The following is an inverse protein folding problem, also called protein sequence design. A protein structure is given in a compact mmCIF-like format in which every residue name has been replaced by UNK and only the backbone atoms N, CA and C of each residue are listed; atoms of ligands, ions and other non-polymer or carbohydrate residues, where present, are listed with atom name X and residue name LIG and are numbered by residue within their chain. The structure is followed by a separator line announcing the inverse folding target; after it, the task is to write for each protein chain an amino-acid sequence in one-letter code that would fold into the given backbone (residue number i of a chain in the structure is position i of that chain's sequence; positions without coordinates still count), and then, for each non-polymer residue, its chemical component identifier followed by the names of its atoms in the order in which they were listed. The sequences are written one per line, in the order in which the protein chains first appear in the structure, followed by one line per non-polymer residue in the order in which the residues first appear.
data_IF_489957484365
#
_entry.id   IF_489957484365
#
_cell.length_a   1.000
_cell.length_b   1.000
_cell.length_c   1.000
_cell.angle_alpha   90.00
_cell.angle_beta   90.00
_cell.angle_gamma   90.00
#
_symmetry.space_group_name_H-M   'P 1'
#
loop_
_entity.id
_entity.type
_entity.pdbx_description
1 polymer ?
#
# COMPACT_ATOMS: atom_id res chain seq x y z
N UNK A 1 -11.27 -26.31 -0.09
CA UNK A 1 -10.62 -27.32 0.72
C UNK A 1 -9.12 -27.79 0.45
N UNK A 2 -9.41 -28.92 0.59
CA UNK A 2 -7.55 -29.77 0.06
C UNK A 2 -6.91 -29.25 -1.10
N UNK A 3 -7.67 -28.80 -1.99
CA UNK A 3 -6.57 -28.27 -3.27
C UNK A 3 -6.43 -27.25 -2.91
N UNK A 4 -7.18 -26.02 -2.20
CA UNK A 4 -6.49 -24.70 -1.69
C UNK A 4 -5.00 -24.63 -0.56
N UNK A 5 -5.89 -25.72 0.21
CA UNK A 5 -4.49 -26.41 1.35
C UNK A 5 -3.56 -26.35 0.65
N UNK A 6 -3.11 -27.28 -0.39
CA UNK A 6 -1.79 -27.52 -1.10
C UNK A 6 -1.40 -26.46 -2.06
N UNK A 7 -2.06 -25.41 -2.55
CA UNK A 7 -1.51 -24.45 -2.97
C UNK A 7 -1.38 -23.39 -1.66
N UNK A 8 -1.48 -23.42 -1.05
CA UNK A 8 -1.30 -22.85 0.41
C UNK A 8 0.30 -22.81 0.71
N UNK A 9 0.63 -24.40 0.82
CA UNK A 9 1.76 -25.34 0.96
C UNK A 9 2.64 -24.54 -0.04
N UNK A 10 2.19 -24.67 -1.54
CA UNK A 10 3.77 -24.88 -2.41
C UNK A 10 3.68 -23.33 -2.19
N UNK A 11 2.80 -22.03 -1.93
CA UNK A 11 3.24 -20.77 -2.35
C UNK A 11 3.88 -20.63 -0.92
N UNK A 12 4.07 -21.00 0.39
CA UNK A 12 4.53 -20.50 1.42
C UNK A 12 5.96 -21.20 1.06
N UNK A 13 6.09 -22.54 0.49
CA UNK A 13 7.23 -23.27 -0.04
C UNK A 13 8.59 -22.34 -0.96
N UNK A 14 7.37 -21.71 -1.71
CA UNK A 14 8.00 -20.66 -3.16
C UNK A 14 8.42 -19.26 -1.95
N UNK A 15 7.79 -18.93 -1.54
CA UNK A 15 8.00 -17.77 -0.87
C UNK A 15 9.37 -17.71 0.34
N UNK A 16 8.86 -18.74 1.08
CA UNK A 16 10.45 -19.27 1.79
C UNK A 16 11.30 -19.36 0.74
N UNK A 17 11.71 -20.10 -0.25
CA UNK A 17 12.90 -20.13 -0.84
C UNK A 17 13.16 -19.01 -1.67
N UNK A 18 12.20 -18.21 -2.13
CA UNK A 18 12.78 -16.77 -2.89
C UNK A 18 13.10 -15.67 -1.56
N UNK A 19 12.73 -15.21 -0.54
CA UNK A 19 12.76 -14.39 0.19
C UNK A 19 13.25 -14.69 1.72
N UNK A 20 13.55 -16.20 1.57
CA UNK A 20 13.95 -16.72 3.40
C UNK A 20 15.42 -17.41 2.67
N UNK A 21 15.55 -18.05 1.91
CA UNK A 21 16.43 -18.70 1.62
C UNK A 21 17.17 -19.45 2.67
N UNK A 22 18.56 -20.17 3.17
CA UNK A 22 18.54 -21.25 4.53
C UNK A 22 18.45 -20.81 5.83
N UNK A 23 18.33 -19.30 6.14
CA UNK A 23 18.50 -18.53 7.31
C UNK A 23 17.56 -16.94 7.44
N UNK A 24 17.03 -17.27 6.38
CA UNK A 24 15.80 -16.18 6.58
C UNK A 24 14.70 -16.06 7.22
N UNK A 25 13.89 -15.38 7.56
CA UNK A 25 12.89 -15.25 8.36
C UNK A 25 11.66 -14.70 7.88
N UNK A 26 10.34 -15.46 7.38
CA UNK A 26 9.18 -14.62 7.12
C UNK A 26 8.28 -14.38 8.47
N UNK A 27 7.20 -13.49 8.14
CA UNK A 27 6.32 -13.84 8.87
C UNK A 27 4.72 -13.85 8.20
N UNK A 28 3.65 -15.12 9.04
CA UNK A 28 2.40 -15.18 8.64
C UNK A 28 1.52 -14.80 9.16
N UNK A 29 0.60 -13.99 9.28
CA UNK A 29 -0.90 -13.57 9.67
C UNK A 29 -1.59 -13.56 8.71
N UNK A 30 -2.94 -13.70 9.12
CA UNK A 30 -4.18 -13.96 8.71
C UNK A 30 -5.75 -12.96 9.17
N UNK A 31 -6.68 -12.70 8.13
CA UNK A 31 -7.64 -12.34 8.63
C UNK A 31 -8.64 -13.39 9.49
N UNK A 32 -9.50 -12.55 10.29
CA UNK A 32 -10.38 -13.51 11.71
C UNK A 32 -11.57 -14.12 10.58
N UNK A 33 -10.73 -15.12 10.06
CA UNK A 33 -11.81 -16.78 9.39
C UNK A 33 -10.89 -18.28 9.60
N UNK A 34 -11.83 -18.80 9.89
CA UNK A 34 -10.94 -20.30 10.26
C UNK A 34 -10.79 -20.84 8.58
N UNK A 35 -11.16 -20.52 7.58
CA UNK A 35 -10.54 -20.29 6.17
C UNK A 35 -9.26 -19.79 6.16
N UNK A 36 -9.27 -18.59 6.09
CA UNK A 36 -7.69 -17.85 6.53
C UNK A 36 -6.74 -18.49 7.45
N UNK A 37 -6.83 -19.03 8.93
CA UNK A 37 -6.38 -19.68 9.83
C UNK A 37 -5.60 -20.75 9.00
N UNK A 38 -6.80 -21.80 8.92
CA UNK A 38 -6.18 -23.10 7.85
C UNK A 38 -5.25 -22.83 6.58
N UNK A 39 -5.52 -22.05 5.64
CA UNK A 39 -4.47 -21.45 4.65
C UNK A 39 -3.37 -20.92 5.34
N UNK A 40 -3.31 -20.24 6.22
CA UNK A 40 -2.06 -19.24 6.64
C UNK A 40 -1.17 -20.52 7.14
N UNK A 41 -1.53 -21.11 8.05
CA UNK A 41 -0.57 -22.68 8.49
C UNK A 41 -0.50 -23.62 7.77
N UNK A 42 -1.23 -23.75 6.35
CA UNK A 42 -0.27 -24.25 5.17
C UNK A 42 0.25 -23.63 4.84
N UNK A 43 0.94 -22.77 4.80
CA UNK A 43 1.34 -21.37 4.01
C UNK A 43 2.90 -22.03 5.30
N UNK A 44 2.58 -21.62 6.37
CA UNK A 44 3.79 -21.37 7.37
C UNK A 44 4.49 -23.03 7.13
N UNK A 45 3.63 -23.86 6.93
CA UNK A 45 4.64 -25.19 7.02
C UNK A 45 5.14 -25.17 5.74
N UNK A 46 4.36 -25.26 4.43
CA UNK A 46 5.36 -24.48 3.29
C UNK A 46 6.77 -24.03 3.53
N UNK A 47 6.44 -22.80 4.19
CA UNK A 47 7.71 -21.96 4.81
C UNK A 47 8.46 -22.61 4.99
N UNK A 48 8.85 -23.13 6.07
CA UNK A 48 9.00 -24.25 7.01
C UNK A 48 9.97 -25.80 6.70
N UNK A 49 8.91 -25.70 5.46
CA UNK A 49 10.08 -26.94 4.80
C UNK A 49 10.67 -26.36 3.67
N UNK A 50 10.79 -25.05 2.97
CA UNK A 50 12.23 -24.61 2.31
C UNK A 50 12.43 -24.04 3.32
N UNK A 51 13.00 -24.90 4.35
CA UNK A 51 14.42 -24.08 5.30
C UNK A 51 14.29 -22.82 6.10
N UNK A 52 13.25 -21.71 5.46
CA UNK A 52 12.50 -20.97 5.99
C UNK A 52 12.15 -20.72 7.44
N UNK A 53 12.96 -19.84 8.24
CA UNK A 53 12.10 -19.46 9.87
C UNK A 53 10.36 -18.64 9.34
N UNK A 54 9.54 -19.12 10.49
CA UNK A 54 8.24 -18.88 10.20
C UNK A 54 7.35 -17.70 11.45
N UNK A 55 7.39 -16.42 11.40
CA UNK A 55 6.93 -16.22 12.64
C UNK A 55 5.27 -15.86 12.33
N UNK A 56 4.73 -17.12 12.73
CA UNK A 56 2.86 -17.15 12.80
C UNK A 56 2.38 -15.85 13.36
N UNK A 57 2.08 -14.94 12.98
CA UNK A 57 1.43 -13.73 13.59
C UNK A 57 0.06 -14.30 14.20
N UNK A 58 -1.03 -14.94 13.58
CA UNK A 58 -2.04 -15.31 13.67
C UNK A 58 -3.22 -14.42 13.39
N UNK A 59 -4.43 -14.03 13.80
CA UNK A 59 -4.96 -13.10 13.77
C UNK A 59 -5.34 -11.54 13.61
N UNK A 60 -4.52 -11.00 12.98
CA UNK A 60 -4.38 -9.48 13.20
C UNK A 60 -5.07 -8.32 11.81
N UNK A 61 -4.80 -7.34 12.33
CA UNK A 61 -4.94 -6.44 10.95
C UNK A 61 -3.64 -6.60 9.88
N UNK A 62 -3.79 -6.43 8.50
CA UNK A 62 -2.83 -6.74 7.86
C UNK A 62 -1.55 -5.70 7.79
N UNK A 63 -2.00 -4.36 8.35
CA UNK A 63 -0.96 -3.25 8.30
C UNK A 63 0.08 -3.39 9.19
N UNK A 64 -0.96 -4.10 10.84
CA UNK A 64 -0.41 -4.51 11.92
C UNK A 64 0.51 -5.66 11.67
N UNK A 65 0.51 -6.96 10.60
CA UNK A 65 1.70 -7.51 10.17
C UNK A 65 2.63 -6.98 9.41
N UNK A 66 2.29 -5.93 9.02
CA UNK A 66 3.16 -5.58 7.73
C UNK A 66 4.29 -4.95 8.84
N UNK A 67 3.90 -4.37 9.73
CA UNK A 67 4.35 -3.35 10.55
C UNK A 67 5.99 -4.03 11.59
N UNK A 68 4.89 -5.24 11.78
CA UNK A 68 5.65 -6.16 13.11
C UNK A 68 6.80 -7.08 12.12
N UNK A 69 6.42 -7.21 10.81
CA UNK A 69 7.59 -7.84 9.98
C UNK A 69 8.90 -7.27 10.19
N UNK A 70 8.92 -6.25 10.25
CA UNK A 70 10.37 -5.05 10.69
C UNK A 70 10.54 -5.34 11.99
N UNK A 71 9.66 -5.33 12.63
CA UNK A 71 10.43 -5.11 14.02
C UNK A 71 10.86 -6.97 14.54
N UNK A 72 10.41 -7.98 14.20
CA UNK A 72 10.48 -9.24 14.57
C UNK A 72 12.08 -9.64 13.58
N UNK A 73 12.26 -8.38 12.57
CA UNK A 73 13.52 -8.94 11.73
C UNK A 73 13.06 -9.80 10.68
N UNK A 74 11.89 -10.38 10.09
CA UNK A 74 11.63 -10.45 8.96
C UNK A 74 12.25 -10.10 7.11
N UNK A 75 12.26 -10.94 6.80
CA UNK A 75 12.70 -10.37 5.16
C UNK A 75 11.21 -9.99 4.46
N UNK A 76 10.47 -10.47 5.33
CA UNK A 76 8.62 -10.21 4.34
C UNK A 76 8.17 -11.16 4.96
N UNK A 77 6.96 -11.14 4.38
CA UNK A 77 5.44 -11.43 4.87
C UNK A 77 4.32 -12.03 4.15
N UNK A 78 3.62 -13.03 4.46
CA UNK A 78 2.44 -13.15 3.66
C UNK A 78 0.77 -12.93 4.70
N UNK A 79 0.35 -12.13 4.24
CA UNK A 79 -0.96 -11.98 4.70
C UNK A 79 -2.30 -12.81 4.10
N UNK A 80 -3.02 -13.57 5.01
CA UNK A 80 -4.01 -14.57 4.34
C UNK A 80 -5.02 -14.03 4.25
N UNK A 81 -5.88 -13.87 3.61
CA UNK A 81 -7.28 -13.41 3.25
C UNK A 81 -8.35 -13.78 2.70
N UNK A 82 -9.77 -14.20 3.47
CA UNK A 82 -10.60 -15.38 2.84
C UNK A 82 -11.97 -14.08 3.34
N UNK A 83 -12.51 -13.66 2.33
CA UNK A 83 -13.62 -13.16 2.23
C UNK A 83 -14.64 -13.38 1.12
N UNK A 84 -14.20 -13.66 -0.04
CA UNK A 84 -15.03 -13.83 -1.43
C UNK A 84 -14.47 -15.22 -2.03
N UNK A 85 -12.78 -15.09 -1.90
CA UNK A 85 -12.00 -15.64 -2.50
C UNK A 85 -10.72 -15.81 -1.70
N UNK A 86 -9.76 -17.09 -1.38
CA UNK A 86 -8.72 -17.03 -0.67
C UNK A 86 -7.52 -16.24 -1.66
N UNK A 87 -7.20 -15.47 -0.77
CA UNK A 87 -5.79 -14.48 -1.61
C UNK A 87 -4.63 -14.16 -0.54
N UNK A 88 -3.55 -14.20 -0.81
CA UNK A 88 -2.58 -13.79 -0.65
C UNK A 88 -2.08 -12.55 -0.83
N UNK A 89 -1.52 -11.92 0.37
CA UNK A 89 -0.94 -10.49 0.08
C UNK A 89 0.71 -10.61 1.08
N UNK A 90 1.62 -10.21 -0.32
CA UNK A 90 2.70 -10.56 -0.02
C UNK A 90 3.44 -9.02 0.41
N UNK A 91 4.36 -9.27 1.09
CA UNK A 91 5.08 -7.23 1.85
C UNK A 91 6.41 -7.52 1.75
N UNK A 92 7.51 -6.82 1.76
CA UNK A 92 8.51 -6.97 2.41
C UNK A 92 8.99 -7.07 3.62
N UNK A 93 10.19 -7.09 4.54
CA UNK A 93 10.50 -6.76 5.75
C UNK A 93 9.86 -5.20 6.31
N UNK A 94 10.44 -4.10 5.55
CA UNK A 94 10.03 -2.78 5.16
C UNK A 94 8.13 -2.73 5.81
N UNK A 95 7.71 -3.24 5.87
CA UNK A 95 6.03 -3.29 5.20
C UNK A 95 5.47 -2.48 4.19
N UNK A 96 6.26 -2.57 2.72
CA UNK A 96 6.08 -1.80 1.66
C UNK A 96 5.93 -3.34 0.93
N UNK A 97 5.45 -3.17 -0.53
CA UNK A 97 5.23 -3.95 -1.36
C UNK A 97 6.61 -5.09 -1.31
N UNK A 98 6.54 -5.65 -2.12
CA UNK A 98 8.00 -6.78 -2.85
C UNK A 98 8.04 -6.11 -4.33
N UNK A 99 9.68 -6.19 -4.33
CA UNK A 99 9.95 -5.66 -5.33
C UNK A 99 9.52 -6.45 -6.75
N UNK A 100 9.59 -6.30 -7.56
CA UNK A 100 9.15 -6.88 -9.10
C UNK A 100 9.82 -8.40 -8.89
N UNK A 101 11.29 -8.05 -8.96
CA UNK A 101 12.06 -9.20 -9.15
C UNK A 101 12.06 -10.42 -7.95
N UNK A 102 11.34 -10.06 -6.94
CA UNK A 102 11.12 -10.84 -6.06
C UNK A 102 9.76 -11.52 -6.34
N UNK A 103 8.94 -10.35 -7.18
CA UNK A 103 7.49 -11.54 -6.85
C UNK A 103 7.44 -12.11 -8.11
N UNK A 104 8.47 -12.20 -9.05
CA UNK A 104 9.23 -12.67 -10.48
C UNK A 104 9.65 -14.40 -9.83
N UNK A 105 10.91 -14.21 -8.94
CA UNK A 105 11.43 -15.05 -8.25
C UNK A 105 10.52 -16.32 -7.72
N UNK A 106 9.54 -15.36 -7.11
CA UNK A 106 8.17 -16.64 -6.17
C UNK A 106 7.27 -17.12 -7.41
N UNK A 107 7.30 -16.37 -8.42
CA UNK A 107 5.92 -17.07 -9.69
C UNK A 107 7.09 -17.92 -10.20
N UNK A 108 8.77 -18.45 -10.28
CA UNK A 108 9.48 -19.07 -11.18
C UNK A 108 9.20 -20.08 -9.77
N UNK A 109 9.83 -19.73 -8.75
CA UNK A 109 9.57 -21.27 -7.52
C UNK A 109 8.55 -21.79 -7.58
N UNK A 110 7.42 -20.78 -7.83
CA UNK A 110 6.18 -21.84 -7.84
C UNK A 110 5.84 -22.89 -9.37
N UNK A 111 6.16 -22.33 -10.21
CA UNK A 111 6.31 -23.16 -11.45
C UNK A 111 6.96 -24.54 -11.91
N UNK A 112 8.38 -24.02 -11.28
CA UNK A 112 9.53 -25.10 -10.89
C UNK A 112 9.09 -26.60 -9.95
N UNK A 113 8.20 -26.10 -8.74
CA UNK A 113 7.73 -26.87 -8.08
C UNK A 113 8.86 -27.97 -7.74
N UNK A 114 9.88 -28.36 -7.73
CA UNK A 114 11.02 -29.29 -7.26
C UNK A 114 11.24 -29.00 -6.13
N UNK A 115 10.26 -29.45 -5.03
CA UNK A 115 10.75 -29.88 -3.70
C UNK A 115 11.89 -30.56 -3.83
N UNK A 116 13.13 -30.18 -3.61
CA UNK A 116 14.22 -30.21 -3.62
C UNK A 116 14.13 -30.56 -1.76
N UNK A 117 14.50 -31.83 -1.38
CA UNK A 117 14.73 -32.13 -0.10
C UNK A 117 16.15 -31.14 0.81
N UNK A 118 15.52 -30.48 1.24
CA UNK A 118 16.48 -29.23 1.93
C UNK A 118 17.08 -30.22 2.88
N UNK A 119 18.39 -30.07 3.38
CA UNK A 119 18.66 -30.63 3.99
C UNK A 119 18.58 -30.02 5.89
N UNK A 120 17.33 -29.05 5.72
CA UNK A 120 17.00 -28.67 6.97
C UNK A 120 15.75 -27.77 7.10
N UNK A 121 15.11 -28.50 8.20
CA UNK A 121 13.53 -27.73 7.83
C UNK A 121 13.95 -26.31 8.91
N UNK A 122 12.85 -25.46 8.75
CA UNK A 122 12.74 -24.06 9.16
C UNK A 122 11.72 -24.48 10.57
N UNK A 123 11.67 -23.39 11.72
CA UNK A 123 10.94 -23.58 12.55
C UNK A 123 9.89 -22.80 12.33
N UNK A 124 8.82 -22.82 12.88
CA UNK A 124 7.40 -22.36 12.95
C UNK A 124 7.40 -21.55 14.48
N UNK A 125 7.30 -20.23 14.85
CA UNK A 125 7.24 -19.95 16.56
C UNK A 125 5.70 -18.76 16.00
N UNK A 126 4.96 -18.98 17.44
CA UNK A 126 4.32 -17.85 17.68
C UNK A 126 4.35 -16.42 18.28
N UNK A 127 4.13 -15.42 17.23
CA UNK A 127 3.70 -13.66 17.93
C UNK A 127 2.64 -13.42 18.05
N UNK A 128 1.90 -13.43 19.23
CA UNK A 128 0.66 -13.03 19.24
C UNK A 128 0.56 -11.33 19.64
N UNK A 129 1.60 -10.55 19.23
CA UNK A 129 1.55 -8.98 19.47
C UNK A 129 1.34 -7.91 18.43
N UNK A 130 0.89 -7.98 17.57
CA UNK A 130 1.47 -7.86 16.28
C UNK A 130 0.42 -6.50 16.52
N UNK A 131 -1.02 -6.61 16.98
CA UNK A 131 -2.11 -5.31 16.66
C UNK A 131 -1.49 -4.74 17.73
N UNK A 132 -0.73 -5.00 18.89
CA UNK A 132 -0.74 -4.27 20.49
C UNK A 132 1.01 -3.40 19.59
N UNK A 133 1.57 -3.64 19.18
CA UNK A 133 2.82 -3.21 19.04
C UNK A 133 2.72 -2.14 18.06
N UNK A 134 1.71 -1.78 16.94
CA UNK A 134 1.43 -1.51 15.83
C UNK A 134 0.28 -0.31 16.71
N UNK A 135 -0.92 -0.31 17.16
CA UNK A 135 -1.13 0.28 18.16
C UNK A 135 -0.31 1.12 18.52
N UNK A 136 0.52 0.81 19.39
CA UNK A 136 1.31 1.60 20.49
C UNK A 136 2.19 2.26 20.04
N UNK A 137 3.07 1.88 18.53
CA UNK A 137 3.55 3.01 17.81
C UNK A 137 2.91 3.98 17.04
N UNK A 138 1.93 4.06 16.35
CA UNK A 138 0.72 4.95 16.51
C UNK A 138 0.42 6.10 17.25
N UNK A 139 0.12 5.27 18.50
CA UNK A 139 -0.40 6.27 19.61
C UNK A 139 0.89 6.61 20.30
N UNK A 140 2.28 6.74 20.09
CA UNK A 140 2.99 7.62 20.30
C UNK A 140 3.34 8.82 19.66
N UNK A 141 2.51 8.62 18.38
CA UNK A 141 2.49 10.08 17.28
C UNK A 141 1.45 11.03 17.52
N UNK A 142 0.57 10.57 18.57
CA UNK A 142 -0.97 11.16 18.74
C UNK A 142 -1.63 11.42 19.61
N UNK A 143 -1.37 13.25 19.57
CA UNK A 143 -1.92 13.14 21.09
C UNK A 143 -3.81 13.42 21.44
N UNK A 144 -4.12 13.55 22.30
CA UNK A 144 -6.02 13.86 22.37
C UNK A 144 -6.41 14.82 21.51
N UNK A 145 -7.30 15.05 20.07
CA UNK A 145 -8.10 15.38 19.84
C UNK A 145 -8.71 16.31 20.61
N UNK A 146 -8.85 17.84 20.76
CA UNK A 146 -9.80 18.73 21.03
C UNK A 146 -10.44 19.40 20.10
N UNK A 147 -11.59 19.02 20.20
CA UNK A 147 -12.06 19.57 19.14
C UNK A 147 -12.95 18.95 17.57
N UNK A 148 -12.49 17.79 17.85
CA UNK A 148 -12.32 16.56 16.74
C UNK A 148 -13.15 14.85 17.20
N UNK A 149 -14.22 14.59 16.81
CA UNK A 149 -14.39 13.54 17.33
C UNK A 149 -14.42 12.39 15.77
N UNK A 150 -13.45 11.99 15.72
CA UNK A 150 -13.17 10.75 14.98
C UNK A 150 -14.23 9.38 14.92
N UNK A 151 -14.65 8.59 13.89
CA UNK A 151 -15.37 7.30 13.58
C UNK A 151 -14.69 7.03 12.59
N UNK A 152 -14.97 5.90 13.08
CA UNK A 152 -13.65 4.47 11.91
C UNK A 152 -14.62 3.28 11.70
N UNK A 153 -14.61 3.03 10.34
CA UNK A 153 -16.09 2.53 9.71
C UNK A 153 -15.05 1.52 8.86
N UNK A 154 -14.86 -0.15 9.24
CA UNK A 154 -14.13 -0.91 8.28
C UNK A 154 -14.85 -2.42 8.28
N UNK A 155 -14.55 -3.02 6.98
CA UNK A 155 -15.42 -4.39 7.02
C UNK A 155 -14.83 -5.30 8.09
N UNK A 156 -12.86 -4.84 8.08
CA UNK A 156 -12.55 -6.05 9.39
C UNK A 156 -12.13 -5.54 10.74
N UNK A 157 -12.94 -6.44 11.51
CA UNK A 157 -12.94 -6.28 13.10
C UNK A 157 -11.76 -5.77 13.87
N UNK A 158 -10.79 -6.38 13.14
CA UNK A 158 -9.43 -5.85 13.48
C UNK A 158 -8.75 -4.81 13.58
N UNK A 159 -9.05 -4.19 12.40
CA UNK A 159 -9.05 -2.58 11.69
C UNK A 159 -9.92 -2.04 13.14
N UNK A 160 -10.85 -2.31 13.17
CA UNK A 160 -11.66 -1.38 14.10
C UNK A 160 -11.20 -1.44 15.57
N UNK A 161 -10.99 -2.89 16.13
CA UNK A 161 -10.55 -2.62 16.98
C UNK A 161 -8.88 -2.09 17.67
N UNK A 162 -8.01 -2.15 16.41
CA UNK A 162 -6.63 -1.15 16.41
C UNK A 162 -7.28 0.03 16.55
N UNK A 163 -8.00 0.88 15.64
CA UNK A 163 -8.32 1.94 15.38
C UNK A 163 -9.07 2.42 17.23
N UNK A 164 -9.58 1.81 17.51
CA UNK A 164 -10.16 1.75 19.32
C UNK A 164 -9.35 1.78 20.38
N UNK A 165 -8.06 0.94 20.32
CA UNK A 165 -7.07 1.16 20.67
C UNK A 165 -6.13 2.79 20.80
N UNK A 166 -6.25 3.10 19.49
CA UNK A 166 -5.06 4.09 19.81
C UNK A 166 -6.38 5.75 19.80
N UNK A 167 -7.68 5.07 19.93
CA UNK A 167 -8.43 6.36 20.11
C UNK A 167 -8.70 6.67 21.66
N UNK A 168 -8.58 5.37 22.46
CA UNK A 168 -8.70 5.64 24.07
C UNK A 168 -8.43 6.93 24.52
N UNK A 169 -9.06 7.53 25.10
CA UNK A 169 -8.91 8.58 25.99
C UNK A 169 -8.36 9.89 25.26
N UNK A 170 -8.71 9.69 23.60
CA UNK A 170 -8.26 11.19 22.97
C UNK A 170 -9.21 11.31 21.80
N UNK A 171 -10.44 10.78 21.55
CA UNK A 171 -11.72 11.44 21.07
C UNK A 171 -12.75 12.47 21.80
N UNK A 172 -12.75 13.81 21.14
CA UNK A 172 -13.85 14.54 21.60
C UNK A 172 -15.26 14.27 21.25
N UNK A 173 -16.03 13.65 21.88
CA UNK A 173 -17.54 13.18 22.01
C UNK A 173 -18.27 14.56 20.99
N UNK A 174 -17.53 15.99 21.97
CA UNK A 174 -18.34 16.81 21.41
C UNK A 174 -17.43 17.83 19.86
N UNK A 175 -16.76 17.60 19.53
CA UNK A 175 -15.93 18.09 18.46
C UNK A 175 -16.96 18.05 16.99
N UNK A 176 -16.10 18.20 16.32
CA UNK A 176 -15.87 18.07 14.61
C UNK A 176 -16.02 16.61 14.31
N UNK A 177 -17.01 15.92 13.46
CA UNK A 177 -17.05 14.79 13.39
C UNK A 177 -16.59 14.54 12.10
N UNK A 178 -15.32 13.59 12.02
CA UNK A 178 -14.58 13.25 10.88
C UNK A 178 -14.97 11.39 10.65
N UNK A 179 -15.77 11.56 9.65
CA UNK A 179 -15.81 9.27 9.86
C UNK A 179 -14.52 8.98 8.81
N UNK A 180 -13.91 8.27 9.29
CA UNK A 180 -12.80 7.66 8.63
C UNK A 180 -13.57 6.18 8.16
N UNK A 181 -13.44 6.17 6.68
CA UNK A 181 -13.69 4.78 6.06
C UNK A 181 -12.38 4.08 5.53
N UNK A 182 -12.12 2.51 6.27
CA UNK A 182 -11.33 2.24 6.17
C UNK A 182 -10.92 0.91 5.49
N UNK A 183 -10.60 0.28 4.33
CA UNK A 183 -10.76 -1.31 3.62
C UNK A 183 -10.00 -1.84 4.48
N UNK A 184 -10.54 -3.39 4.48
CA UNK A 184 -10.41 -4.72 5.08
C UNK A 184 -8.93 -4.86 5.18
N UNK A 185 -8.34 -4.98 4.12
CA UNK A 185 -6.68 -4.91 3.84
C UNK A 185 -6.56 -3.31 4.76
N UNK A 186 -6.47 -2.69 5.00
CA UNK A 186 -6.19 -1.17 5.56
C UNK A 186 -5.26 -0.48 5.01
N UNK A 187 -5.44 -0.78 3.47
CA UNK A 187 -4.77 0.20 2.53
C UNK A 187 -5.60 1.38 1.83
N UNK A 188 -6.19 1.29 1.36
CA UNK A 188 -7.37 2.15 1.25
C UNK A 188 -8.24 3.16 2.24
N UNK A 189 -8.89 4.18 2.22
CA UNK A 189 -8.99 5.25 3.03
C UNK A 189 -9.53 6.19 2.69
N UNK A 190 -11.21 6.75 2.78
CA UNK A 190 -11.41 7.79 2.67
C UNK A 190 -12.01 8.78 4.06
N UNK A 191 -11.86 10.14 4.01
CA UNK A 191 -12.95 10.74 5.16
C UNK A 191 -13.72 11.19 4.66
N UNK A 192 -14.70 11.54 6.07
CA UNK A 192 -16.25 12.38 5.37
C UNK A 192 -16.36 13.16 6.39
N UNK A 193 -16.76 14.25 6.56
CA UNK A 193 -17.10 15.28 7.10
C UNK A 193 -18.53 16.59 6.22
N UNK A 194 -19.33 16.78 7.18
CA UNK A 194 -20.64 17.11 7.04
C UNK A 194 -19.97 18.30 5.75
N UNK A 195 -19.45 19.85 6.52
CA UNK A 195 -18.46 20.21 5.72
C UNK A 195 -17.94 19.65 4.97
N UNK A 196 -17.27 19.54 4.26
CA UNK A 196 -16.36 18.88 3.10
C UNK A 196 -16.72 17.95 2.08
N UNK A 197 -17.86 17.07 2.35
CA UNK A 197 -17.81 15.79 2.28
C UNK A 197 -17.16 14.75 1.90
N UNK A 198 -16.86 14.30 0.95
CA UNK A 198 -15.90 12.55 0.78
C UNK A 198 -14.58 13.34 0.23
N UNK A 199 -13.27 13.05 1.08
CA UNK A 199 -12.13 13.34 1.26
C UNK A 199 -11.32 11.97 0.89
N UNK A 200 -10.79 11.69 -0.68
CA UNK A 200 -10.39 10.42 -0.87
C UNK A 200 -8.52 10.35 -0.55
N UNK A 201 -8.07 9.16 -0.40
CA UNK A 201 -6.88 8.80 0.23
C UNK A 201 -5.81 10.26 -0.38
N UNK A 202 -6.20 10.23 -1.50
CA UNK A 202 -4.75 11.01 -2.53
C UNK A 202 -4.66 12.84 -1.51
N UNK A 203 -5.97 12.86 -1.38
CA UNK A 203 -6.35 14.76 -0.66
C UNK A 203 -5.81 14.34 1.05
N UNK A 204 -5.83 13.31 1.61
CA UNK A 204 -5.90 13.01 2.86
C UNK A 204 -4.12 13.36 3.23
N UNK A 205 -3.41 12.04 1.78
CA UNK A 205 -1.96 12.02 2.03
C UNK A 205 -1.23 13.30 2.00
N UNK A 206 -1.44 14.44 0.48
CA UNK A 206 -1.45 15.56 0.63
C UNK A 206 -1.48 16.71 1.52
N UNK A 207 -2.74 16.47 2.98
CA UNK A 207 -2.68 17.13 3.97
C UNK A 207 -1.19 16.76 4.72
N UNK A 208 -1.24 15.65 4.94
CA UNK A 208 0.25 14.76 5.82
C UNK A 208 1.29 15.65 4.98
N UNK A 209 1.72 15.73 3.68
CA UNK A 209 2.81 15.88 3.22
C UNK A 209 3.03 17.57 3.35
N UNK A 210 1.85 18.37 3.04
CA UNK A 210 1.89 19.64 3.26
C UNK A 210 2.76 20.12 4.87
N UNK A 211 1.89 19.74 5.54
CA UNK A 211 2.23 19.78 7.17
C UNK A 211 3.89 19.04 7.81
N UNK A 212 4.22 18.14 6.78
CA UNK A 212 5.87 18.16 6.55
C UNK A 212 6.66 18.96 5.87
N UNK A 213 6.21 19.14 5.04
CA UNK A 213 6.94 19.87 4.04
C UNK A 213 6.78 21.73 4.64
N UNK A 214 5.92 21.95 5.45
CA UNK A 214 5.90 23.09 6.36
C UNK A 214 7.46 22.73 7.61
N UNK A 215 7.13 21.61 8.22
CA UNK A 215 8.24 21.80 9.00
C UNK A 215 9.51 21.23 8.33
N UNK A 216 9.43 21.08 7.18
CA UNK A 216 11.29 21.18 6.65
C UNK A 216 11.57 20.17 6.28
N UNK A 217 11.01 19.21 5.83
CA UNK A 217 10.98 17.58 5.83
C UNK A 217 10.59 17.24 4.29
N UNK A 218 11.13 16.24 4.13
CA UNK A 218 11.26 16.04 2.07
C UNK A 218 10.37 14.74 2.55
N UNK A 219 9.74 14.57 1.53
CA UNK A 219 8.51 13.37 1.57
C UNK A 219 9.29 12.13 0.27
N UNK A 220 9.10 10.88 0.87
CA UNK A 220 9.33 9.71 0.15
C UNK A 220 8.35 9.05 -0.82
N UNK A 221 8.14 8.76 -1.79
CA UNK A 221 7.40 7.82 -2.94
C UNK A 221 7.61 7.06 -2.86
N UNK A 222 6.70 5.68 -2.88
CA UNK A 222 7.07 4.48 -3.51
C UNK A 222 5.97 4.72 -4.52
N UNK A 223 6.62 4.72 -6.06
CA UNK A 223 5.78 4.44 -7.09
C UNK A 223 5.63 5.62 -7.86
N UNK A 224 4.58 6.27 -8.90
CA UNK A 224 4.25 7.38 -9.75
C UNK A 224 3.74 7.99 -8.62
N UNK A 225 4.55 10.08 -8.54
CA UNK A 225 4.00 10.87 -7.45
C UNK A 225 2.77 11.80 -8.53
N UNK A 226 1.66 11.65 -7.85
CA UNK A 226 0.69 12.79 -8.23
C UNK A 226 1.31 14.00 -8.78
N UNK A 227 0.72 14.63 -9.77
CA UNK A 227 1.61 16.14 -10.15
C UNK A 227 1.01 17.27 -9.01
N UNK A 228 -0.66 17.11 -8.72
CA UNK A 228 -0.80 17.60 -7.75
C UNK A 228 0.11 17.84 -6.45
N UNK A 229 0.97 17.02 -6.03
CA UNK A 229 1.89 16.95 -5.03
C UNK A 229 3.27 17.02 -5.34
N UNK A 230 3.89 17.14 -6.39
CA UNK A 230 4.77 17.74 -6.76
C UNK A 230 4.55 19.29 -7.08
N UNK A 231 4.06 19.79 -6.90
CA UNK A 231 3.49 21.24 -6.86
C UNK A 231 3.39 21.32 -5.82
N UNK A 232 2.67 21.05 -5.22
CA UNK A 232 3.08 21.46 -3.42
C UNK A 232 4.63 20.94 -2.83
N UNK A 233 5.07 20.46 -3.21
CA UNK A 233 6.46 20.24 -2.73
C UNK A 233 7.33 21.50 -3.30
N UNK A 234 6.94 21.69 -4.85
CA UNK A 234 7.73 22.81 -5.32
C UNK A 234 7.14 24.13 -4.77
N UNK A 235 6.41 24.45 -4.05
CA UNK A 235 5.81 25.16 -3.69
C UNK A 235 6.00 26.16 -1.69
N UNK A 236 6.47 24.52 -1.43
CA UNK A 236 7.13 24.81 -0.42
C UNK A 236 8.83 24.94 -0.38
N UNK A 237 9.04 24.67 -1.74
CA UNK A 237 10.81 24.82 -2.09
C UNK A 237 11.37 23.18 -1.39
N UNK A 238 10.41 22.45 -1.31
CA UNK A 238 10.94 20.62 -0.43
C UNK A 238 10.77 19.82 -1.83
N UNK A 239 11.29 18.82 -1.47
CA UNK A 239 12.08 17.43 -2.46
C UNK A 239 10.83 15.98 -2.73
N UNK A 240 10.53 15.63 -3.56
CA UNK A 240 9.73 14.61 -3.32
C UNK A 240 11.31 13.14 -3.73
N UNK A 241 11.69 12.51 -3.03
CA UNK A 241 12.39 11.43 -3.14
C UNK A 241 11.60 10.57 -4.16
N UNK A 242 11.74 9.98 -4.94
CA UNK A 242 10.91 8.56 -5.74
C UNK A 242 12.05 7.43 -5.91
N UNK A 243 11.52 6.46 -5.60
CA UNK A 243 12.22 5.43 -6.21
C UNK A 243 11.63 5.14 -7.32
N UNK A 244 11.92 5.43 -9.13
CA UNK A 244 11.45 4.97 -9.80
C UNK A 244 9.85 5.00 -10.38
N UNK A 245 9.51 4.92 -11.52
CA UNK A 245 8.09 5.01 -11.47
C UNK A 245 7.55 3.51 -10.97
N UNK A 246 7.86 2.73 -10.37
CA UNK A 246 7.65 1.62 -9.64
C UNK A 246 8.78 1.15 -8.93
N UNK A 247 8.69 0.82 -7.75
CA UNK A 247 9.41 -0.03 -6.75
C UNK A 247 9.14 -1.41 -7.09
N UNK A 248 7.81 -1.70 -7.72
CA UNK A 248 8.00 -3.24 -8.38
C UNK A 248 8.55 -3.36 -9.66
N UNK A 249 8.89 -2.44 -10.27
CA UNK A 249 9.91 -2.23 -11.55
C UNK A 249 11.29 -2.51 -11.21
N UNK A 250 11.58 -3.65 -11.54
CA UNK A 250 12.61 -4.68 -12.15
C UNK A 250 14.03 -3.81 -11.97
N UNK A 251 14.79 -3.87 -10.49
CA UNK A 251 16.24 -3.72 -10.56
C UNK A 251 16.63 -4.67 -9.93
N UNK A 252 17.28 -5.88 -10.62
CA UNK A 252 18.25 -6.77 -9.74
C UNK A 252 19.02 -6.06 -8.55
N UNK A 253 19.93 -5.24 -8.87
CA UNK A 253 20.31 -4.11 -7.84
C UNK A 253 19.73 -2.62 -7.71
N UNK A 254 18.85 -2.29 -7.28
CA UNK A 254 18.42 -1.07 -6.78
C UNK A 254 19.59 0.02 -6.67
N UNK A 255 19.30 0.95 -7.01
CA UNK A 255 19.89 2.27 -6.94
C UNK A 255 20.30 3.01 -5.77
N UNK A 256 21.50 3.72 -5.27
CA UNK A 256 21.77 3.95 -3.81
C UNK A 256 20.45 5.17 -3.45
N UNK A 257 19.59 5.46 -4.11
CA UNK A 257 18.40 6.20 -4.47
C UNK A 257 17.16 5.93 -4.02
N UNK A 258 17.13 4.55 -4.93
CA UNK A 258 16.17 3.95 -4.85
C UNK A 258 16.05 3.37 -2.91
N UNK A 259 17.27 2.69 -2.99
CA UNK A 259 17.35 2.30 -1.48
C UNK A 259 16.90 3.15 -0.02
N UNK A 260 17.37 4.76 -0.75
CA UNK A 260 17.20 5.75 0.46
C UNK A 260 15.40 6.01 0.28
N UNK A 261 14.93 6.29 -0.82
CA UNK A 261 13.67 6.20 -1.09
C UNK A 261 13.00 5.77 -0.41
N UNK A 262 13.34 4.25 -0.42
CA UNK A 262 12.51 2.96 0.07
C UNK A 262 12.85 3.31 1.85
N UNK A 263 13.78 3.49 2.38
CA UNK A 263 14.22 3.49 3.73
C UNK A 263 13.41 4.88 4.44
N UNK A 264 12.91 5.74 3.57
CA UNK A 264 12.14 6.88 4.18
C UNK A 264 10.85 6.71 3.96
N UNK A 265 9.84 6.13 2.98
CA UNK A 265 8.94 5.74 2.75
C UNK A 265 8.38 4.69 3.49
N UNK A 266 9.03 3.52 4.12
CA UNK A 266 8.47 2.68 4.95
C UNK A 266 8.64 3.59 6.25
N UNK A 267 9.12 4.51 7.47
CA UNK A 267 9.26 5.12 8.05
C UNK A 267 7.90 6.32 7.87
N UNK A 268 7.38 6.63 6.99
CA UNK A 268 6.36 7.74 6.58
C UNK A 268 5.07 6.28 6.12
N UNK A 269 4.39 6.11 7.25
CA UNK A 269 3.42 4.91 7.74
C UNK A 269 2.00 5.44 7.03
N UNK A 270 1.96 6.48 7.05
CA UNK A 270 0.75 7.28 6.56
C UNK A 270 0.82 7.26 4.84
N UNK A 271 2.05 6.71 4.19
CA UNK A 271 2.10 7.05 2.83
C UNK A 271 1.23 5.56 2.44
N UNK A 272 1.40 4.36 3.30
CA UNK A 272 0.62 3.12 2.51
C UNK A 272 -0.29 2.35 3.55
N UNK A 273 -0.21 2.83 4.76
CA UNK A 273 -1.00 2.78 5.74
C UNK A 273 -2.27 3.51 6.48
N UNK A 274 -3.61 3.09 5.86
CA UNK A 274 -4.61 3.71 6.08
C UNK A 274 -5.11 3.90 7.45
N UNK A 275 -4.70 3.05 8.72
CA UNK A 275 -5.05 3.58 9.68
C UNK A 275 -4.07 4.22 9.84
N UNK A 276 -2.54 4.50 9.79
CA UNK A 276 -1.76 6.12 10.52
C UNK A 276 -2.26 7.23 9.71
N UNK A 277 -2.89 6.86 8.31
CA UNK A 277 -3.13 8.00 7.49
C UNK A 277 -4.24 9.09 8.25
N UNK A 278 -5.52 8.12 8.38
CA UNK A 278 -5.79 8.58 9.29
C UNK A 278 -5.45 9.67 10.67
N UNK A 279 -4.62 9.25 11.46
CA UNK A 279 -4.72 9.07 13.01
C UNK A 279 -3.21 10.38 12.62
N UNK A 280 -2.56 10.54 11.40
CA UNK A 280 -1.94 11.72 11.19
C UNK A 280 -2.45 12.98 10.41
N UNK A 281 -3.35 12.47 9.98
CA UNK A 281 -4.39 13.58 9.40
C UNK A 281 -4.94 14.40 10.91
N UNK A 282 -5.73 13.65 11.61
CA UNK A 282 -5.95 14.24 13.11
C UNK A 282 -5.36 14.95 13.44
N UNK A 283 -4.17 14.54 13.95
CA UNK A 283 -2.76 15.13 14.07
C UNK A 283 -2.72 16.28 13.50
N UNK A 284 -2.72 16.28 12.24
CA UNK A 284 -2.12 17.63 11.49
C UNK A 284 -3.63 18.46 11.86
N UNK A 285 -4.64 18.00 11.77
CA UNK A 285 -5.83 18.95 12.04
C UNK A 285 -5.87 19.49 13.66
N UNK A 286 -5.50 18.74 14.31
CA UNK A 286 -5.02 18.95 16.06
C UNK A 286 -4.47 20.40 16.16
N UNK A 287 -2.86 19.69 15.44
CA UNK A 287 -1.59 21.03 15.22
C UNK A 287 -2.13 21.97 15.41
N UNK A 288 -2.21 22.05 13.58
CA UNK A 288 -2.49 23.04 13.03
C UNK A 288 -4.16 24.44 13.25
N UNK A 289 -4.70 23.19 14.35
CA UNK A 289 -5.84 23.93 15.07
C UNK A 289 -7.11 24.59 13.89
N UNK A 290 -7.09 23.49 12.56
CA UNK A 290 -7.99 23.44 11.54
C UNK A 290 -8.43 22.85 11.39
N UNK A 291 -10.43 23.06 10.33
CA UNK A 291 -11.02 22.16 10.54
C UNK A 291 -10.37 21.45 9.20
N UNK A 292 -10.85 19.83 8.89
CA UNK A 292 -10.94 19.24 7.74
C UNK A 292 -11.11 19.94 5.70
N UNK A 293 -12.03 21.14 6.23
CA UNK A 293 -12.23 21.57 5.26
C UNK A 293 -11.36 22.66 5.14
N UNK A 294 -11.01 23.08 6.02
CA UNK A 294 -9.80 24.55 5.57
C UNK A 294 -8.52 23.59 5.13
N UNK A 295 -8.20 22.03 5.52
CA UNK A 295 -7.11 21.47 5.43
C UNK A 295 -7.07 21.64 3.75
N UNK A 296 -8.28 21.16 3.54
CA UNK A 296 -8.56 20.59 1.93
C UNK A 296 -8.44 21.85 1.10
N UNK A 297 -8.88 23.02 1.48
CA UNK A 297 -8.88 24.27 0.57
C UNK A 297 -7.38 24.74 0.23
N UNK A 298 -6.81 24.50 1.44
CA UNK A 298 -5.07 24.78 0.79
C UNK A 298 -4.37 23.98 -0.07
N UNK A 299 -5.00 22.86 -0.39
CA UNK A 299 -4.10 21.51 -1.56
C UNK A 299 -4.26 22.75 -3.04
N UNK A 300 -3.24 22.19 -3.61
CA UNK A 300 -3.98 22.37 -4.93
C UNK A 300 -5.12 21.80 -5.77
N UNK A 301 -5.50 22.40 -6.61
CA UNK A 301 -7.00 22.05 -7.13
C UNK A 301 -6.33 20.75 -7.88
N UNK A 302 -6.69 19.64 -7.62
CA UNK A 302 -6.39 18.52 -9.36
C UNK A 302 -7.86 17.64 -8.42
N UNK A 303 -7.66 17.03 -9.90
CA UNK A 303 -8.55 15.77 -10.19
C UNK A 303 -7.90 15.14 -10.95
N UNK A 304 -8.40 13.29 -10.69
CA UNK A 304 -7.80 12.32 -11.16
C UNK A 304 -9.06 11.19 -11.82
N UNK A 305 -8.66 10.52 -12.89
CA UNK A 305 -9.95 9.97 -14.03
C UNK A 305 -8.75 8.43 -14.08
N UNK A 306 -9.17 7.13 -13.74
CA UNK A 306 -8.50 6.00 -13.99
C UNK A 306 -9.26 5.26 -14.74
N UNK A 307 -9.08 4.82 -16.18
CA UNK A 307 -9.90 3.69 -16.80
C UNK A 307 -8.66 2.73 -17.02
N UNK A 308 -9.48 1.51 -16.98
CA UNK A 308 -8.87 -0.12 -17.70
C UNK A 308 -9.42 -0.27 -18.97
N UNK A 309 -8.69 -0.30 -19.96
CA UNK A 309 -8.41 -0.51 -20.93
C UNK A 309 -8.34 -1.96 -21.61
N UNK A 310 -8.70 -2.86 -21.71
CA UNK A 310 -8.61 -4.46 -22.40
C UNK A 310 -7.42 -4.51 -23.53
N UNK A 311 -6.39 -4.98 -23.53
CA UNK A 311 -5.46 -5.00 -25.15
C UNK A 311 -5.06 -6.47 -24.53
N UNK A 312 -4.74 -6.91 -25.63
CA UNK A 312 -4.22 -8.15 -25.51
C UNK A 312 -2.89 -8.51 -25.99
N UNK A 313 -1.62 -7.36 -25.77
CA UNK A 313 -0.58 -7.30 -25.74
C UNK A 313 -0.21 -5.73 -25.41
N UNK A 314 -0.39 -5.53 -24.18
CA UNK A 314 0.11 -4.05 -23.53
C UNK A 314 1.43 -3.85 -23.92
N UNK A 315 2.29 -4.18 -23.53
CA UNK A 315 4.10 -4.20 -23.75
C UNK A 315 4.13 -3.81 -25.35
N UNK A 316 3.98 -4.18 -26.54
CA UNK A 316 4.15 -3.69 -27.92
C UNK A 316 3.27 -2.99 -28.27
N UNK A 317 1.92 -2.30 -27.20
CA UNK A 317 1.49 -1.12 -27.70
C UNK A 317 2.00 -0.08 -27.04
N UNK A 318 2.71 0.00 -26.07
CA UNK A 318 3.31 1.18 -25.44
C UNK A 318 4.63 1.54 -25.94
N UNK A 319 5.09 0.42 -26.81
CA UNK A 319 6.54 0.89 -27.61
C UNK A 319 5.88 1.50 -28.53
N UNK A 320 4.95 1.32 -29.48
CA UNK A 320 4.46 1.97 -30.70
C UNK A 320 3.63 3.22 -30.24
N UNK A 321 3.58 3.38 -28.55
CA UNK A 321 2.92 4.49 -29.00
C UNK A 321 4.35 5.65 -28.02
N UNK A 322 5.04 5.18 -28.66
CA UNK A 322 6.22 5.79 -28.16
C UNK A 322 6.51 6.25 -26.69
N UNK A 323 5.93 5.35 -25.31
CA UNK A 323 5.57 5.99 -24.10
C UNK A 323 7.01 6.16 -23.57
N UNK A 324 7.33 6.80 -22.72
CA UNK A 324 8.69 7.57 -21.97
C UNK A 324 9.00 6.16 -20.91
N UNK A 325 10.31 5.96 -20.37
CA UNK A 325 10.91 4.95 -19.39
C UNK A 325 9.21 5.09 -17.94
N UNK A 326 8.70 5.84 -17.99
CA UNK A 326 7.71 5.95 -16.93
C UNK A 326 5.86 5.90 -17.17
N UNK A 327 6.11 5.42 -18.33
CA UNK A 327 4.45 5.35 -18.68
C UNK A 327 4.06 6.94 -19.07
N UNK A 328 4.44 7.77 -18.92
CA UNK A 328 4.11 9.17 -19.19
C UNK A 328 3.79 9.36 -20.83
N UNK A 329 2.10 9.53 -21.26
CA UNK A 329 2.37 9.85 -22.72
C UNK A 329 1.93 11.30 -23.01
N UNK A 330 1.57 12.00 -22.12
CA UNK A 330 1.45 13.86 -22.13
C UNK A 330 1.96 13.96 -20.56
N UNK A 331 2.40 15.43 -20.59
CA UNK A 331 2.55 15.67 -19.43
C UNK A 331 2.91 17.59 -19.72
N UNK A 332 1.51 18.26 -19.44
CA UNK A 332 1.33 19.53 -19.93
C UNK A 332 0.59 20.29 -19.44
N UNK A 333 -0.15 22.00 -19.40
CA UNK A 333 -0.43 22.79 -18.88
C UNK A 333 -2.01 22.26 -18.39
N UNK A 334 -2.32 20.90 -19.65
CA UNK A 334 -3.60 20.46 -19.67
C UNK A 334 -4.27 19.35 -18.73
N UNK A 335 -2.56 19.25 -18.49
CA UNK A 335 -2.70 17.76 -17.15
C UNK A 335 -1.55 16.39 -17.57
N UNK A 336 -1.41 15.55 -16.56
CA UNK A 336 -0.84 14.71 -17.22
C UNK A 336 -1.20 13.20 -17.67
N UNK A 337 -0.77 11.95 -18.24
CA UNK A 337 -1.70 11.40 -18.82
C UNK A 337 -0.52 10.20 -18.52
N UNK A 338 -0.55 8.81 -17.99
CA UNK A 338 0.10 7.77 -18.06
C UNK A 338 -0.27 6.43 -18.10
N UNK A 339 0.12 5.63 -18.37
CA UNK A 339 -0.13 4.60 -19.11
C UNK A 339 0.78 3.36 -18.46
N UNK A 340 -0.08 2.26 -17.91
CA UNK A 340 0.79 1.37 -17.25
C UNK A 340 0.00 -0.45 -17.91
N UNK A 341 0.85 -1.10 -18.06
CA UNK A 341 -0.04 -2.70 -18.22
C UNK A 341 -0.34 -2.88 -16.65
N UNK A 342 -1.38 -3.99 -17.18
CA UNK A 342 -1.74 -4.55 -15.76
C UNK A 342 -1.11 -5.27 -15.77
N UNK A 343 -1.08 -5.79 -14.47
CA UNK A 343 -0.37 -7.17 -13.69
C UNK A 343 -0.83 -8.43 -14.89
N UNK A 344 -2.27 -8.74 -14.56
CA UNK A 344 -2.86 -9.73 -15.42
C UNK A 344 -2.18 -9.80 -17.51
N UNK A 345 -1.24 -9.23 -17.61
CA UNK A 345 -0.73 -9.20 -18.87
C UNK A 345 -1.94 -8.91 -20.14
N UNK A 346 -3.73 -8.56 -19.49
CA UNK A 346 -4.45 -8.29 -20.50
C UNK A 346 -4.94 -7.19 -20.37
N UNK A 347 -4.37 -5.92 -20.80
CA UNK A 347 -5.07 -4.64 -20.12
C UNK A 347 -3.96 -3.45 -19.95
N UNK A 348 -4.38 -2.13 -20.11
CA UNK A 348 -3.65 -0.76 -20.22
C UNK A 348 -4.52 0.00 -19.21
N UNK A 349 -4.02 0.04 -17.82
CA UNK A 349 -4.23 1.06 -17.07
C UNK A 349 -3.98 2.31 -17.50
N UNK A 350 -5.21 3.25 -17.60
CA UNK A 350 -4.74 4.64 -17.92
C UNK A 350 -5.54 5.60 -17.06
N UNK A 351 -4.10 6.51 -16.16
CA UNK A 351 -4.35 7.42 -14.92
C UNK A 351 -4.20 8.97 -15.74
N UNK A 352 -5.28 9.62 -15.66
CA UNK A 352 -5.19 11.13 -16.03
C UNK A 352 -5.20 11.86 -14.58
N UNK A 353 -4.57 12.64 -14.58
CA UNK A 353 -4.40 14.10 -13.40
C UNK A 353 -5.05 15.28 -14.45
N UNK A 354 -5.74 16.27 -14.04
CA UNK A 354 -6.20 17.42 -14.22
C UNK A 354 -6.47 18.43 -13.40
N UNK A 355 -6.45 19.86 -13.54
CA UNK A 355 -7.38 20.74 -12.26
C UNK A 355 -8.66 20.49 -12.23
N UNK A 356 -9.32 20.15 -12.83
CA UNK A 356 -10.69 19.91 -13.21
C UNK A 356 -11.37 18.67 -13.47
N UNK A 357 -12.01 17.96 -12.50
CA UNK A 357 -13.16 16.45 -13.16
C UNK A 357 -12.85 16.65 -15.06
N UNK A 358 -13.73 17.51 -15.27
CA UNK A 358 -14.24 18.03 -16.72
C UNK A 358 -12.79 17.69 -17.45
N UNK A 359 -11.74 17.87 -17.29
CA UNK A 359 -10.73 18.72 -17.90
C UNK A 359 -10.19 17.07 -18.30
N UNK A 360 -9.97 16.32 -16.98
CA UNK A 360 -9.63 15.20 -16.64
C UNK A 360 -10.15 13.76 -17.74
N UNK A 361 -11.54 14.00 -17.44
CA UNK A 361 -12.19 12.95 -18.55
C UNK A 361 -12.47 13.12 -19.81
N UNK A 362 -12.42 14.48 -20.01
CA UNK A 362 -12.08 15.08 -21.95
C UNK A 362 -10.87 14.05 -22.30
N UNK A 363 -9.92 14.40 -21.72
CA UNK A 363 -8.41 14.09 -21.57
C UNK A 363 -8.08 12.39 -21.29
N UNK A 364 -9.11 11.59 -20.67
CA UNK A 364 -9.28 10.09 -20.58
C UNK A 364 -10.05 9.56 -21.84
N UNK A 365 -11.73 10.22 -22.02
CA UNK A 365 -11.75 9.81 -23.03
C UNK A 365 -10.49 9.89 -24.50
N UNK A 366 -10.42 10.80 -24.92
CA UNK A 366 -9.33 11.67 -26.05
C UNK A 366 -8.32 10.49 -25.61
N UNK A 367 -7.75 10.11 -24.33
CA UNK A 367 -6.43 8.60 -24.64
C UNK A 367 -6.80 7.48 -24.65
N UNK A 368 -7.96 6.89 -24.24
CA UNK A 368 -8.61 6.01 -24.40
C UNK A 368 -9.21 5.50 -25.51
N UNK A 369 -9.35 6.62 -27.02
CA UNK A 369 -9.42 6.34 -28.00
C UNK A 369 -8.50 6.06 -29.05
N UNK A 370 -7.03 6.95 -28.66
CA UNK A 370 -6.41 6.76 -29.26
C UNK A 370 -5.48 5.35 -28.97
N UNK A 371 -5.58 5.21 -27.65
CA UNK A 371 -4.77 3.55 -27.09
C UNK A 371 -5.87 2.60 -28.34
N UNK A 372 -7.33 2.53 -27.97
CA UNK A 372 -8.07 1.48 -28.64
C UNK A 372 -7.48 1.35 -30.30
N UNK A 373 -7.48 2.58 -31.01
CA UNK A 373 -7.31 2.92 -32.39
C UNK A 373 -5.32 2.13 -32.73
N UNK A 374 -4.54 2.61 -31.94
CA UNK A 374 -3.46 1.55 -31.80
C UNK A 374 -3.02 0.13 -31.64
N UNK A 375 -4.47 -0.28 -30.78
CA UNK A 375 -4.64 -1.64 -30.11
C UNK A 375 -4.72 -2.97 -31.28
N UNK A 376 -5.50 -2.01 -32.64
CA UNK A 376 -5.78 -2.86 -33.76
C UNK A 376 -5.00 -2.58 -34.78
#
# INVERSE_FOLDING_TARGET
GQREQRGGAAAGAAVGAAMGGEKGRICVAHSPSAGAASLAMAFAAGAASSGCECVFMGSCAATSAAYAAGITGCSGGCYVHTEITASLGLFAGDGLDLYRSTEEQIEHELTVSHLLPYSHYGTVTNFDGADLIYAAAVSEQVMPFEGIRADFYSSSERILSVCEKILEGRNDKNGERIAFRISGDGRRISAYSEETGYVFRDRLVMICCMDMFDRGEDCAVCGSVPRALEQLAESCGRKIISCGKNICDDESSPSSQCLEARRLASKQLFMHDGIALAFNVLEVLRRRKMTLKEAVSQLPKFAGVNRYIPVDKPSELLERLSVSTGGVLTDGDGGRVTVRPVRTGKGIMLNVESYALEAASELCDFYSEVIKRNAY
#
